data_IF_938452134979
#
_entry.id   IF_938452134979
#
_cell.length_a   1.000
_cell.length_b   1.000
_cell.length_c   1.000
_cell.angle_alpha   90.00
_cell.angle_beta   90.00
_cell.angle_gamma   90.00
#
_symmetry.space_group_name_H-M   'P 1'
#
loop_
_entity.id
_entity.type
_entity.pdbx_description
1 polymer ?
#
# COMPACT_ATOMS: atom_id res chain seq x y z
N UNK A 1 -6.27 20.70 -2.67
CA UNK A 1 -6.41 19.52 -1.96
C UNK A 1 -6.19 18.55 -1.42
N UNK A 2 -5.90 18.81 0.15
CA UNK A 2 -5.63 18.54 1.34
C UNK A 2 -5.75 16.65 1.49
N UNK A 3 -6.93 15.96 1.48
CA UNK A 3 -7.19 14.95 1.29
C UNK A 3 -6.17 13.94 0.66
N UNK A 4 -6.19 13.91 -0.83
CA UNK A 4 -5.41 13.05 -1.58
C UNK A 4 -3.85 13.31 -1.46
N UNK A 5 -3.38 14.45 -0.89
CA UNK A 5 -2.11 14.62 -0.42
C UNK A 5 -2.11 13.80 1.30
N UNK A 6 -2.85 13.45 2.12
CA UNK A 6 -2.84 12.87 3.38
C UNK A 6 -2.87 11.17 3.10
N UNK A 7 -3.65 11.23 2.10
CA UNK A 7 -3.65 9.71 1.22
C UNK A 7 -2.28 9.20 0.68
N UNK A 8 -1.65 9.41 -0.11
CA UNK A 8 -0.49 9.82 -0.75
C UNK A 8 1.11 9.47 0.05
N UNK A 9 0.42 10.22 1.29
CA UNK A 9 1.84 10.67 2.43
C UNK A 9 1.70 8.98 3.53
N UNK A 10 -0.24 8.80 4.13
CA UNK A 10 -0.58 7.40 4.39
C UNK A 10 -0.05 6.41 3.96
N UNK A 11 -0.37 5.94 2.40
CA UNK A 11 0.72 5.05 1.72
C UNK A 11 2.57 4.85 2.23
N UNK A 12 2.74 6.04 1.70
CA UNK A 12 4.50 6.29 1.66
C UNK A 12 4.97 5.91 3.03
N UNK A 13 4.43 6.26 4.76
CA UNK A 13 4.66 6.17 5.40
C UNK A 13 3.96 4.52 6.10
N UNK A 14 3.23 3.93 5.02
CA UNK A 14 2.99 2.37 5.22
C UNK A 14 3.91 1.28 4.53
N UNK A 15 5.02 1.99 3.68
CA UNK A 15 5.96 1.33 2.75
C UNK A 15 7.17 0.26 4.05
N UNK A 16 7.15 -0.84 4.11
CA UNK A 16 8.13 -1.41 4.50
C UNK A 16 9.28 -2.06 3.54
N UNK A 17 10.38 -2.12 4.03
CA UNK A 17 11.61 -3.32 3.43
C UNK A 17 11.98 -4.00 3.75
N UNK A 18 12.37 -5.00 3.18
CA UNK A 18 12.83 -6.47 3.52
C UNK A 18 13.56 -6.83 3.62
N UNK A 19 14.67 -7.35 3.98
CA UNK A 19 16.06 -7.68 4.15
C UNK A 19 16.86 -7.67 2.99
N UNK A 20 15.99 -8.27 1.65
CA UNK A 20 16.69 -8.58 0.36
C UNK A 20 16.12 -7.06 -0.64
N UNK A 21 15.93 -5.71 0.44
CA UNK A 21 15.35 -4.61 -0.28
C UNK A 21 14.42 -4.06 -0.85
N UNK A 22 13.14 -5.56 -1.15
CA UNK A 22 12.12 -5.04 -1.56
C UNK A 22 10.99 -3.86 -1.09
N UNK A 23 10.52 -3.51 -1.40
CA UNK A 23 9.02 -2.27 -0.71
C UNK A 23 8.17 -2.84 -0.71
N UNK A 24 7.76 -3.44 0.07
CA UNK A 24 5.85 -3.52 0.42
C UNK A 24 5.37 -3.08 1.49
N UNK A 25 4.28 -3.39 1.45
CA UNK A 25 3.24 -2.92 2.13
C UNK A 25 2.08 -4.46 2.70
N UNK A 26 0.98 -4.31 4.09
CA UNK A 26 0.24 -4.93 4.02
C UNK A 26 -1.15 -3.51 4.09
N UNK A 27 -2.40 -4.14 3.62
CA UNK A 27 -3.25 -3.00 3.59
C UNK A 27 -3.69 -2.52 4.88
N UNK A 28 -4.00 -3.91 5.84
CA UNK A 28 -3.90 -3.24 7.02
C UNK A 28 -2.80 -2.24 7.87
N UNK A 29 -1.96 -2.05 7.29
CA UNK A 29 -0.84 -0.97 7.61
C UNK A 29 -1.53 0.72 7.06
N UNK A 30 -1.71 0.51 5.76
CA UNK A 30 -2.06 1.73 5.24
C UNK A 30 -3.40 1.99 5.70
N UNK A 31 -4.40 1.28 6.32
CA UNK A 31 -5.68 1.62 7.19
C UNK A 31 -5.23 2.57 8.18
N UNK A 32 -4.15 1.50 8.84
CA UNK A 32 -3.53 2.39 10.02
C UNK A 32 -2.96 3.94 10.09
N UNK A 33 -2.09 3.76 8.93
CA UNK A 33 -1.82 4.80 8.70
C UNK A 33 -2.48 6.14 8.43
N UNK A 34 -3.40 5.65 7.42
CA UNK A 34 -4.90 6.60 7.49
C UNK A 34 -5.76 7.16 8.42
N UNK A 35 -6.00 6.17 9.37
CA UNK A 35 -6.74 6.65 10.67
C UNK A 35 -5.79 7.30 11.48
N UNK A 36 -4.43 7.46 11.46
CA UNK A 36 -3.37 8.24 12.17
C UNK A 36 -4.18 9.66 12.05
N UNK A 37 -4.10 10.00 10.50
CA UNK A 37 -4.99 11.19 9.75
C UNK A 37 -6.40 11.67 9.59
N UNK A 38 -6.98 10.54 10.76
CA UNK A 38 -8.33 10.79 10.67
C UNK A 38 -9.06 10.39 9.28
N UNK A 39 -8.79 10.06 8.40
CA UNK A 39 -9.02 9.19 7.19
C UNK A 39 -9.42 7.36 7.33
N UNK A 40 -10.76 7.05 7.23
CA UNK A 40 -11.26 5.83 7.91
C UNK A 40 -11.18 5.68 6.30
N UNK A 41 -10.59 4.55 5.64
CA UNK A 41 -10.92 3.39 4.79
C UNK A 41 -11.21 2.28 5.24
N UNK A 42 -12.36 1.05 4.94
CA UNK A 42 -12.16 -0.13 4.76
C UNK A 42 -10.74 -0.57 4.12
N UNK A 43 -10.84 -2.28 4.46
CA UNK A 43 -9.39 -2.39 3.84
C UNK A 43 -9.59 -2.63 2.14
N UNK A 44 -10.48 -3.17 1.74
CA UNK A 44 -11.30 -2.99 0.75
C UNK A 44 -11.13 -1.58 -0.64
N UNK A 45 -11.96 -0.43 0.37
CA UNK A 45 -11.58 0.84 -0.11
C UNK A 45 -10.06 1.24 -0.09
N UNK A 46 -9.56 0.59 0.61
CA UNK A 46 -7.77 0.92 0.72
C UNK A 46 -7.12 0.18 -0.37
N UNK A 47 -7.28 -0.68 -0.88
CA UNK A 47 -7.41 -2.18 -1.85
C UNK A 47 -7.80 -1.40 -3.03
N UNK A 48 -8.86 -0.75 -2.98
CA UNK A 48 -8.99 0.04 -4.45
C UNK A 48 -7.91 1.06 -4.79
N UNK A 49 -7.74 2.15 -3.85
CA UNK A 49 -6.97 2.93 -3.60
C UNK A 49 -5.72 2.53 -4.58
N UNK A 50 -5.08 1.61 -3.51
CA UNK A 50 -3.89 1.09 -4.08
C UNK A 50 -3.32 0.23 -5.61
N UNK A 51 -4.82 -0.49 -5.90
CA UNK A 51 -4.72 -0.54 -7.39
C UNK A 51 -5.15 0.20 -8.23
N UNK A 52 -5.20 1.89 -8.12
CA UNK A 52 -5.86 2.79 -8.82
C UNK A 52 -4.59 3.78 -9.11
N UNK A 53 -4.02 3.97 -7.80
CA UNK A 53 -3.01 4.97 -8.11
C UNK A 53 -1.40 4.85 -7.71
N UNK A 54 -1.28 3.14 -7.14
CA UNK A 54 -0.13 3.20 -7.17
C UNK A 54 0.67 1.80 -7.99
N UNK A 55 0.66 1.90 -9.83
CA UNK A 55 0.61 0.78 -10.63
C UNK A 55 1.85 0.14 -9.87
N UNK A 56 2.97 0.87 -9.88
CA UNK A 56 4.34 0.28 -9.42
C UNK A 56 4.16 -1.17 -8.49
N UNK A 57 3.14 -0.81 -7.72
CA UNK A 57 2.42 -2.11 -6.34
C UNK A 57 2.15 -2.89 -7.46
N UNK A 58 2.19 -4.37 -6.84
CA UNK A 58 1.24 -5.69 -7.01
C UNK A 58 0.92 -6.44 -5.68
N UNK A 59 -0.50 -7.04 -6.37
CA UNK A 59 -0.97 -7.62 -5.12
C UNK A 59 -0.13 -9.09 -5.32
N UNK A 60 0.21 -9.50 -3.91
CA UNK A 60 1.50 -10.58 -3.74
C UNK A 60 0.56 -11.64 -2.52
N UNK A 61 -1.07 -11.45 -2.71
CA UNK A 61 -1.47 -12.10 -1.46
C UNK A 61 -1.63 -13.63 -1.74
N UNK A 62 -1.49 -14.47 -1.11
CA UNK A 62 -1.52 -15.61 -1.40
C UNK A 62 -2.94 -16.87 -1.49
N UNK A 63 -3.99 -15.72 0.20
CA UNK A 63 -4.90 -16.50 0.25
C UNK A 63 -6.02 -15.63 -0.03
N UNK A 64 -7.09 -15.87 -0.24
CA UNK A 64 -8.22 -14.61 -0.08
C UNK A 64 -8.44 -14.01 1.61
N UNK A 65 -7.75 -13.18 1.61
CA UNK A 65 -8.09 -11.72 2.42
C UNK A 65 -7.95 -10.39 1.58
N UNK A 66 -8.76 -9.13 2.29
CA UNK A 66 -8.39 -8.17 2.00
C UNK A 66 -7.21 -7.56 2.71
N UNK A 67 -6.53 -7.84 3.61
CA UNK A 67 -5.58 -7.89 4.10
C UNK A 67 -4.18 -7.90 3.54
N UNK A 68 -4.36 -7.65 1.94
CA UNK A 68 -3.52 -7.42 0.77
C UNK A 68 -1.97 -7.48 0.91
N UNK A 69 -1.10 -8.59 0.64
CA UNK A 69 0.25 -7.66 0.92
C UNK A 69 0.89 -7.17 -0.98
N UNK A 70 1.11 -6.21 -0.93
CA UNK A 70 1.26 -5.39 -2.25
C UNK A 70 2.61 -5.37 -1.72
N UNK A 71 3.32 -5.34 -3.53
CA UNK A 71 5.28 -5.64 -3.24
C UNK A 71 4.94 -4.49 -4.61
N UNK A 72 6.29 -3.70 -4.43
CA UNK A 72 6.42 -3.10 -5.72
C UNK A 72 7.18 -4.12 -6.86
N UNK A 73 6.57 -3.87 -7.99
CA UNK A 73 6.96 -4.94 -9.28
C UNK A 73 7.93 -4.10 -9.55
N UNK A 74 9.11 -5.36 -10.82
CA UNK A 74 10.17 -4.79 -10.69
C UNK A 74 11.64 -4.94 -10.43
N UNK A 75 11.39 -4.94 -9.11
CA UNK A 75 12.86 -4.61 -8.23
C UNK A 75 13.61 -5.90 -8.31
N UNK A 76 14.56 -5.78 -9.12
CA UNK A 76 15.96 -6.36 -9.52
C UNK A 76 16.01 -6.55 -11.16
N UNK A 77 15.56 -6.20 -12.04
CA UNK A 77 15.68 -6.03 -13.47
C UNK A 77 15.89 -4.54 -13.45
N UNK A 78 16.79 -4.32 -14.11
CA UNK A 78 17.77 -3.05 -14.66
C UNK A 78 17.13 -3.43 -16.42
N UNK A 79 16.14 -2.39 -16.78
CA UNK A 79 15.63 -2.08 -18.10
C UNK A 79 17.21 -1.70 -19.15
#
# INVERSE_FOLDING_TARGET
>A
MLRQSDIAAAFRESILRSSKGFRYLHTRDFVTALRRRGIHFSEVEANAWIAREQSYFVDKTAEHSENRLWMMANMGRVL
#
